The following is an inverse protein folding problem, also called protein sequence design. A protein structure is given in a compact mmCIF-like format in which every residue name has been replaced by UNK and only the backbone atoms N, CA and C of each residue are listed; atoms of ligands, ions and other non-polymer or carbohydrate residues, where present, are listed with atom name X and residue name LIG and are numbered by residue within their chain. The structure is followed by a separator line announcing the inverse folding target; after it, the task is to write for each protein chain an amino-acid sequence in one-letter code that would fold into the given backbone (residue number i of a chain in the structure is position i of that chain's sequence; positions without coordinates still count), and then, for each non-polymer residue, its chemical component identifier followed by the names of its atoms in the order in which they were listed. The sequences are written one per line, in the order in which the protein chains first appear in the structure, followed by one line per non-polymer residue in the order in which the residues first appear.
data_IF_992777375558
#
_entry.id   IF_992777375558
#
_cell.length_a   1.000
_cell.length_b   1.000
_cell.length_c   1.000
_cell.angle_alpha   90.00
_cell.angle_beta   90.00
_cell.angle_gamma   90.00
#
_symmetry.space_group_name_H-M   'P 1'
#
loop_
_entity.id
_entity.type
_entity.pdbx_description
1 polymer ?
#
# COMPACT_ATOMS: atom_id res chain seq x y z
N UNK A 1 29.04 -39.20 -72.25
CA UNK A 1 27.53 -39.02 -71.81
C UNK A 1 27.50 -38.22 -70.24
N UNK A 2 27.49 -37.02 -70.04
CA UNK A 2 27.71 -36.59 -68.62
C UNK A 2 26.12 -36.28 -68.18
N UNK A 3 26.16 -37.30 -66.86
CA UNK A 3 25.11 -37.23 -65.76
C UNK A 3 25.41 -35.88 -64.72
N UNK A 4 24.71 -34.70 -64.54
CA UNK A 4 24.43 -33.81 -63.68
C UNK A 4 23.76 -34.33 -62.64
N UNK A 5 24.56 -34.55 -61.57
CA UNK A 5 23.68 -35.24 -60.51
C UNK A 5 23.32 -33.63 -59.77
N UNK A 6 22.00 -33.00 -59.94
CA UNK A 6 21.73 -32.20 -59.31
C UNK A 6 21.07 -32.16 -57.84
N UNK A 7 21.64 -31.89 -56.67
CA UNK A 7 21.78 -31.98 -55.43
C UNK A 7 20.62 -31.24 -54.79
N UNK A 8 19.19 -31.26 -54.67
CA UNK A 8 18.66 -30.05 -54.07
C UNK A 8 18.46 -30.30 -52.72
N UNK A 9 19.66 -29.62 -52.16
CA UNK A 9 19.01 -29.16 -50.49
C UNK A 9 17.70 -28.34 -49.84
N UNK A 10 17.50 -29.18 -49.08
CA UNK A 10 16.04 -28.88 -48.30
C UNK A 10 16.62 -28.43 -47.56
N UNK A 11 16.34 -26.63 -47.73
CA UNK A 11 16.50 -25.54 -46.16
C UNK A 11 15.24 -25.59 -45.55
N UNK A 12 15.61 -26.58 -44.07
CA UNK A 12 14.75 -26.44 -43.53
C UNK A 12 14.35 -24.99 -42.38
N UNK A 13 14.35 -24.02 -42.69
CA UNK A 13 13.42 -23.08 -42.17
C UNK A 13 13.02 -23.56 -40.39
N UNK A 14 13.70 -23.29 -39.68
CA UNK A 14 12.84 -23.33 -38.06
C UNK A 14 12.36 -21.73 -37.90
N UNK A 15 11.45 -22.40 -38.07
CA UNK A 15 10.06 -21.02 -37.34
C UNK A 15 10.71 -21.21 -36.10
N UNK A 16 11.58 -20.37 -35.03
CA UNK A 16 11.51 -20.01 -34.02
C UNK A 16 9.91 -19.39 -33.60
N UNK A 17 9.30 -20.49 -32.71
CA UNK A 17 8.15 -19.71 -32.45
C UNK A 17 8.50 -18.31 -31.33
N UNK A 18 8.14 -17.26 -31.33
CA UNK A 18 8.40 -15.99 -30.84
C UNK A 18 7.52 -16.16 -30.02
N UNK A 19 7.28 -16.78 -28.96
CA UNK A 19 5.93 -16.34 -27.75
C UNK A 19 6.16 -15.14 -27.26
N UNK A 20 5.46 -14.18 -28.33
CA UNK A 20 4.96 -12.91 -27.29
C UNK A 20 4.77 -12.62 -25.97
N UNK A 21 5.52 -12.16 -25.40
CA UNK A 21 5.31 -11.96 -24.10
C UNK A 21 4.08 -10.83 -23.69
N UNK A 22 3.01 -11.43 -23.55
CA UNK A 22 1.32 -10.96 -23.53
C UNK A 22 1.87 -10.13 -21.60
N UNK A 23 1.69 -9.08 -22.00
CA UNK A 23 1.67 -8.22 -21.38
C UNK A 23 0.66 -8.33 -20.09
N UNK A 24 0.64 -8.40 -19.13
CA UNK A 24 -0.22 -8.89 -17.95
C UNK A 24 -1.16 -7.75 -17.68
N UNK A 25 -0.98 -6.57 -17.96
CA UNK A 25 -1.84 -5.83 -18.00
C UNK A 25 -2.46 -5.39 -19.34
N UNK A 26 -3.86 -5.40 -19.60
CA UNK A 26 -4.42 -4.65 -21.03
C UNK A 26 -5.20 -3.82 -20.66
N UNK A 27 -5.50 -2.99 -21.81
CA UNK A 27 -6.97 -1.93 -21.46
C UNK A 27 -7.97 -2.00 -22.48
N UNK A 28 -8.79 -2.97 -22.02
CA UNK A 28 -10.17 -2.97 -22.99
C UNK A 28 -11.32 -1.99 -22.24
N UNK A 29 -12.02 -1.65 -23.55
CA UNK A 29 -13.44 -0.91 -23.39
C UNK A 29 -12.85 0.17 -21.52
N UNK A 30 -11.83 1.13 -21.93
CA UNK A 30 -11.02 1.68 -20.75
C UNK A 30 -11.11 1.47 -19.50
N UNK A 31 -11.50 0.06 -19.60
CA UNK A 31 -11.16 -0.41 -17.89
C UNK A 31 -9.71 -1.47 -18.50
N UNK A 32 -8.69 -1.36 -17.22
CA UNK A 32 -7.71 -2.17 -17.06
C UNK A 32 -8.31 -3.48 -16.78
N UNK A 33 -7.99 -4.33 -17.89
CA UNK A 33 -7.72 -6.25 -17.48
C UNK A 33 -6.67 -7.05 -17.51
N UNK A 34 -6.26 -7.74 -16.41
CA UNK A 34 -5.57 -8.14 -15.43
C UNK A 34 -5.28 -9.74 -16.02
N UNK A 35 -4.15 -9.75 -17.05
CA UNK A 35 -4.15 -11.58 -17.97
C UNK A 35 -3.52 -12.10 -16.78
N UNK A 36 -4.47 -13.30 -16.60
CA UNK A 36 -3.63 -14.57 -16.03
C UNK A 36 -2.78 -15.51 -16.77
N UNK A 37 -2.05 -15.95 -15.72
CA UNK A 37 -1.00 -17.00 -16.56
C UNK A 37 -1.38 -18.82 -16.25
N UNK A 38 -1.03 -19.51 -16.92
CA UNK A 38 -1.22 -20.63 -17.20
C UNK A 38 -2.18 -21.43 -16.00
N UNK A 39 -1.75 -20.90 -14.70
CA UNK A 39 -2.40 -21.42 -12.84
C UNK A 39 -3.00 -20.35 -12.56
N UNK A 40 -3.51 -19.53 -13.48
CA UNK A 40 -4.24 -18.51 -12.83
C UNK A 40 -3.94 -17.57 -11.90
N UNK A 41 -2.66 -17.24 -11.91
CA UNK A 41 -2.06 -16.16 -10.92
C UNK A 41 -2.51 -15.01 -12.42
N UNK A 42 -2.42 -13.51 -11.55
CA UNK A 42 -2.42 -12.63 -12.16
C UNK A 42 -1.61 -11.91 -11.11
N UNK A 43 -0.78 -10.64 -11.54
CA UNK A 43 -0.42 -9.14 -11.18
C UNK A 43 -1.33 -8.76 -9.72
N UNK A 44 -0.78 -8.34 -8.78
CA UNK A 44 -1.67 -7.56 -7.40
C UNK A 44 -2.42 -6.91 -8.04
N UNK A 45 -3.96 -6.47 -7.60
CA UNK A 45 -4.54 -5.14 -7.55
C UNK A 45 -4.29 -4.34 -6.42
N UNK A 46 -3.67 -3.39 -6.79
CA UNK A 46 -4.24 -2.02 -6.29
C UNK A 46 -4.84 -1.22 -5.64
N UNK A 47 -5.57 -1.46 -6.68
CA UNK A 47 -6.94 -0.27 -7.00
C UNK A 47 -8.03 0.23 -5.60
N UNK A 48 -7.81 -0.70 -4.67
CA UNK A 48 -8.49 -1.15 -3.76
C UNK A 48 -7.46 -0.72 -2.58
N UNK A 49 -6.64 -0.13 -2.65
CA UNK A 49 -5.13 0.02 -1.50
C UNK A 49 -5.56 1.61 -0.89
N UNK A 50 -6.57 2.03 -1.14
CA UNK A 50 -6.87 3.64 -1.08
C UNK A 50 -7.69 3.58 0.69
N UNK A 51 -8.32 4.42 0.98
CA UNK A 51 -8.87 4.45 2.26
C UNK A 51 -10.46 3.92 2.06
N UNK A 52 -11.30 3.14 2.48
CA UNK A 52 -12.24 2.00 2.27
C UNK A 52 -12.55 2.06 0.95
N UNK A 53 -10.92 1.11 0.60
CA UNK A 53 -10.72 0.47 -0.93
C UNK A 53 -10.97 1.26 -2.08
N UNK A 54 -10.52 2.81 -1.28
CA UNK A 54 -10.68 3.77 -2.65
C UNK A 54 -11.78 4.34 -3.46
N UNK A 55 -12.95 3.71 -2.52
CA UNK A 55 -14.41 4.54 -3.09
C UNK A 55 -14.48 5.56 -2.26
N UNK A 56 -13.86 5.62 -1.14
CA UNK A 56 -14.55 7.48 -0.72
C UNK A 56 -13.28 8.61 -0.41
N UNK A 57 -13.47 9.53 -0.89
CA UNK A 57 -12.09 10.50 -0.08
C UNK A 57 -12.02 10.55 0.94
N UNK A 58 -10.87 10.72 0.97
CA UNK A 58 -10.08 10.72 2.47
C UNK A 58 -10.71 11.85 2.91
N UNK A 59 -11.28 11.85 4.68
CA UNK A 59 -12.31 12.82 5.08
C UNK A 59 -11.13 13.86 5.63
N UNK A 60 -11.90 15.25 5.60
CA UNK A 60 -11.79 16.06 6.09
C UNK A 60 -12.04 16.13 7.99
N UNK A 61 -10.99 15.89 8.67
CA UNK A 61 -11.27 15.71 9.96
C UNK A 61 -11.15 17.02 10.92
N UNK A 62 -12.11 17.00 11.75
CA UNK A 62 -12.16 18.59 12.66
C UNK A 62 -10.50 19.05 13.34
N UNK A 63 -9.52 19.91 13.01
CA UNK A 63 -8.70 20.08 13.90
C UNK A 63 -8.91 20.04 15.35
N UNK A 64 -8.66 19.21 16.11
CA UNK A 64 -8.34 19.18 17.36
C UNK A 64 -7.09 19.94 18.26
N UNK A 65 -6.35 20.29 17.75
CA UNK A 65 -4.76 20.71 18.22
C UNK A 65 -3.93 21.14 16.96
N UNK A 66 -3.60 22.65 17.12
CA UNK A 66 -2.22 22.55 16.28
C UNK A 66 -1.24 22.88 16.75
N UNK A 67 -0.16 22.68 16.41
CA UNK A 67 1.39 22.44 16.65
C UNK A 67 1.55 23.49 15.62
N UNK A 68 2.16 25.22 16.34
CA UNK A 68 3.27 25.54 15.45
C UNK A 68 4.92 25.19 15.71
N UNK A 69 5.70 25.27 14.28
CA UNK A 69 6.66 25.19 14.05
C UNK A 69 7.75 25.92 15.18
N UNK A 70 8.68 25.31 15.36
CA UNK A 70 9.39 25.76 16.29
C UNK A 70 10.91 25.00 16.07
N UNK A 71 12.13 25.93 16.09
CA UNK A 71 13.50 25.18 16.04
C UNK A 71 13.69 24.10 16.92
N UNK A 72 14.61 23.26 16.61
CA UNK A 72 14.96 21.80 17.25
C UNK A 72 14.59 21.01 17.26
N UNK A 73 14.58 19.88 18.29
CA UNK A 73 13.42 18.83 18.60
C UNK A 73 12.05 18.95 18.97
N UNK A 74 11.32 18.55 18.00
CA UNK A 74 9.48 18.42 17.83
C UNK A 74 9.00 17.31 18.54
N UNK A 75 9.38 16.48 18.61
CA UNK A 75 9.08 15.01 19.27
C UNK A 75 8.01 15.01 20.47
N UNK A 76 8.78 15.37 21.63
CA UNK A 76 7.52 15.33 22.22
C UNK A 76 6.98 16.74 22.57
N UNK A 77 6.62 17.46 21.38
CA UNK A 77 5.44 18.30 21.59
C UNK A 77 4.21 17.72 20.39
N UNK A 78 4.74 17.26 19.70
CA UNK A 78 4.02 16.54 18.71
C UNK A 78 3.65 15.31 19.60
N UNK A 79 4.20 14.49 20.19
CA UNK A 79 3.94 12.79 20.76
C UNK A 79 2.56 13.83 21.36
N UNK A 80 2.78 14.53 22.53
CA UNK A 80 1.59 15.11 23.53
C UNK A 80 0.50 15.53 23.04
N UNK A 81 0.42 15.88 21.24
CA UNK A 81 -0.73 16.58 21.06
C UNK A 81 -1.72 15.16 20.22
N UNK A 82 -0.75 14.60 19.84
CA UNK A 82 -1.29 13.14 19.53
C UNK A 82 -1.58 12.42 20.80
N UNK A 83 -1.18 11.89 22.19
CA UNK A 83 -1.76 11.94 23.11
C UNK A 83 -3.07 12.39 23.59
N UNK A 84 -3.03 14.00 23.44
CA UNK A 84 -4.62 14.23 24.26
C UNK A 84 -5.62 14.62 23.13
N UNK A 85 -5.25 14.23 21.73
CA UNK A 85 -5.69 13.76 20.71
C UNK A 85 -6.78 12.43 21.01
N UNK A 86 -5.93 11.29 21.13
CA UNK A 86 -6.01 10.35 21.66
C UNK A 86 -7.00 10.13 23.38
N UNK A 87 -7.13 10.60 23.61
CA UNK A 87 -7.84 10.84 25.10
C UNK A 87 -8.98 11.21 24.62
N UNK A 88 -9.66 12.32 23.34
CA UNK A 88 -11.08 12.96 23.43
C UNK A 88 -11.90 10.97 22.61
N UNK A 89 -13.46 11.63 23.11
CA UNK A 89 -14.12 11.21 22.58
C UNK A 89 -13.90 10.86 21.14
N UNK A 90 -14.83 9.82 20.35
CA UNK A 90 -15.05 9.74 19.18
C UNK A 90 -16.01 10.41 18.73
N UNK A 91 -16.71 11.13 18.13
CA UNK A 91 -17.34 11.69 16.85
C UNK A 91 -18.15 10.30 16.20
N UNK A 92 -19.31 10.86 15.41
CA UNK A 92 -20.10 10.46 15.18
C UNK A 92 -19.79 9.11 13.80
N UNK A 93 -18.58 9.85 13.28
CA UNK A 93 -17.76 9.64 12.27
C UNK A 93 -17.06 8.41 12.69
N UNK A 94 -16.28 8.00 13.86
CA UNK A 94 -15.34 7.76 14.40
C UNK A 94 -13.89 8.35 14.82
N UNK A 95 -14.15 9.63 14.53
CA UNK A 95 -12.75 10.19 14.62
C UNK A 95 -12.62 11.06 15.81
N UNK A 96 -11.76 11.05 16.57
CA UNK A 96 -11.17 12.18 17.57
C UNK A 96 -10.87 13.41 17.44
N UNK A 97 -9.95 13.79 16.34
CA UNK A 97 -9.84 15.10 15.60
C UNK A 97 -8.28 14.64 14.90
N UNK A 98 -7.88 15.90 14.54
CA UNK A 98 -6.87 15.97 13.79
C UNK A 98 -5.83 16.88 14.65
N UNK A 99 -4.85 16.42 15.04
CA UNK A 99 -3.43 17.09 15.07
C UNK A 99 -2.81 17.69 13.65
N UNK A 100 -3.14 18.86 13.82
CA UNK A 100 -3.07 19.91 12.72
C UNK A 100 -1.61 20.76 12.71
N UNK A 101 -0.22 19.79 11.86
CA UNK A 101 1.27 21.03 12.33
C UNK A 101 1.08 22.11 11.30
N UNK A 102 1.78 22.99 11.33
CA UNK A 102 2.06 23.74 10.72
C UNK A 102 3.07 23.94 10.20
N UNK A 103 3.50 25.24 9.06
CA UNK A 103 4.38 24.95 8.03
C UNK A 103 5.59 25.29 8.69
N UNK A 104 6.47 24.39 8.03
CA UNK A 104 7.88 24.28 8.51
C UNK A 104 8.57 22.88 8.93
N UNK A 105 9.65 22.87 8.79
CA UNK A 105 10.45 21.35 9.12
C UNK A 105 10.84 21.14 10.84
N UNK A 106 9.73 20.10 10.91
CA UNK A 106 9.68 19.64 12.31
C UNK A 106 11.00 18.19 12.44
N UNK A 107 12.19 19.01 12.87
CA UNK A 107 12.96 18.55 13.36
C UNK A 107 12.29 17.20 14.77
N UNK A 108 12.85 15.44 14.25
CA UNK A 108 12.25 13.87 15.30
C UNK A 108 13.57 14.13 15.66
N UNK A 109 13.88 13.63 16.94
CA UNK A 109 14.67 12.69 17.37
C UNK A 109 14.43 11.45 17.96
N UNK A 110 12.71 11.53 18.36
CA UNK A 110 11.89 10.21 18.34
C UNK A 110 11.17 10.07 17.70
N UNK A 111 10.86 8.90 17.43
CA UNK A 111 9.66 8.28 16.72
C UNK A 111 7.97 8.69 17.09
N UNK A 112 7.12 9.04 16.22
CA UNK A 112 5.72 9.43 16.97
C UNK A 112 5.05 8.06 16.46
N UNK A 113 4.15 8.27 17.56
CA UNK A 113 3.38 6.87 17.78
C UNK A 113 1.72 7.48 18.09
N UNK A 114 1.00 6.73 17.60
CA UNK A 114 -0.60 6.48 17.28
C UNK A 114 -0.83 5.19 17.75
N UNK A 115 -1.27 4.79 18.96
CA UNK A 115 -1.60 3.66 19.00
C UNK A 115 -3.65 3.58 19.61
N UNK A 116 -4.31 4.84 18.93
CA UNK A 116 -5.55 4.56 19.38
C UNK A 116 -6.29 5.36 17.94
N UNK A 117 -7.53 4.47 17.83
CA UNK A 117 -7.74 4.86 16.57
C UNK A 117 -8.74 6.28 16.42
N UNK A 118 -9.15 6.89 15.39
CA UNK A 118 -9.62 7.98 15.32
C UNK A 118 -8.65 9.54 15.70
N UNK A 119 -7.14 8.81 15.62
CA UNK A 119 -6.57 10.40 15.73
C UNK A 119 -6.22 10.57 14.44
N UNK A 120 -5.80 11.88 13.66
CA UNK A 120 -5.49 12.29 12.58
C UNK A 120 -4.23 12.91 12.40
N UNK A 121 -3.16 12.79 12.19
CA UNK A 121 -2.01 13.63 11.98
C UNK A 121 -1.87 13.95 10.20
N UNK A 122 -1.68 15.54 10.28
CA UNK A 122 -2.21 16.57 9.23
C UNK A 122 -1.05 17.71 9.26
N UNK A 123 -0.61 17.92 8.47
CA UNK A 123 -0.04 19.06 7.45
C UNK A 123 -0.49 20.20 7.05
N UNK A 124 -0.33 21.61 7.62
CA UNK A 124 -0.81 22.17 7.16
C UNK A 124 -0.88 22.52 5.23
N UNK A 125 0.27 22.16 4.76
CA UNK A 125 0.61 22.23 3.20
C UNK A 125 1.57 20.80 3.09
N UNK A 126 1.15 20.38 1.84
CA UNK A 126 1.58 18.85 1.57
C UNK A 126 3.34 19.74 1.37
N UNK A 127 3.79 20.53 0.80
CA UNK A 127 5.15 21.04 0.42
C UNK A 127 5.62 22.10 1.35
N UNK A 128 4.96 22.14 2.54
CA UNK A 128 5.86 23.25 3.31
C UNK A 128 5.57 22.80 4.59
N UNK A 129 5.02 21.49 5.02
CA UNK A 129 5.05 20.35 6.50
C UNK A 129 5.98 19.67 5.92
N UNK A 130 7.43 19.29 6.73
CA UNK A 130 7.92 18.15 6.68
C UNK A 130 8.82 18.09 8.18
N UNK A 131 8.24 16.42 8.15
CA UNK A 131 8.85 15.60 9.24
C UNK A 131 10.16 15.10 9.25
N UNK A 132 11.26 15.72 9.77
CA UNK A 132 12.48 15.43 9.67
C UNK A 132 13.02 14.21 10.62
N UNK A 133 12.88 12.91 10.28
CA UNK A 133 13.81 12.09 11.42
C UNK A 133 15.33 12.68 11.58
N UNK A 134 15.63 12.97 12.65
CA UNK A 134 16.94 13.02 12.91
C UNK A 134 17.72 12.22 13.54
N UNK A 135 18.89 11.59 13.09
CA UNK A 135 19.69 10.06 14.01
C UNK A 135 19.84 9.31 13.06
N UNK A 136 20.66 8.40 13.21
CA UNK A 136 21.67 7.23 12.79
C UNK A 136 21.02 5.92 12.70
N UNK A 137 19.83 5.96 13.79
CA UNK A 137 18.64 4.46 13.97
C UNK A 137 18.13 4.10 12.61
N UNK A 138 17.63 3.14 12.61
CA UNK A 138 16.91 2.25 11.62
C UNK A 138 15.64 2.72 11.93
N UNK A 139 14.63 3.34 12.93
CA UNK A 139 13.37 3.11 13.12
C UNK A 139 12.83 3.88 12.35
N UNK A 140 11.48 3.42 12.03
CA UNK A 140 10.33 4.86 11.33
C UNK A 140 10.02 5.85 12.34
N UNK A 141 9.78 6.71 11.39
CA UNK A 141 9.93 8.36 11.98
C UNK A 141 8.15 8.46 12.48
N UNK A 142 7.07 7.34 12.22
CA UNK A 142 6.00 7.10 13.06
C UNK A 142 5.75 5.68 13.15
N UNK A 143 4.80 5.45 14.13
CA UNK A 143 4.25 3.85 13.94
C UNK A 143 2.92 3.90 14.40
N UNK A 144 1.68 3.25 13.73
CA UNK A 144 0.75 3.46 13.77
C UNK A 144 0.07 1.94 13.95
N UNK A 145 -0.15 1.94 14.81
CA UNK A 145 -0.45 0.39 15.92
C UNK A 145 -1.72 0.09 16.06
N UNK A 146 -2.15 -1.27 16.17
CA UNK A 146 -3.54 -1.58 16.89
C UNK A 146 -2.54 -2.21 17.79
N UNK A 147 -4.38 -3.29 18.26
CA UNK A 147 -3.75 -3.92 19.24
C UNK A 147 -4.03 -5.67 18.71
N UNK A 148 -3.29 -6.42 19.10
CA UNK A 148 -3.42 -7.62 18.20
C UNK A 148 -4.17 -8.47 19.37
N UNK A 149 -5.44 -8.76 19.19
CA UNK A 149 -6.30 -9.12 19.50
C UNK A 149 -7.02 -10.05 18.99
N UNK A 150 -6.30 -10.52 18.16
CA UNK A 150 -6.81 -11.60 17.21
C UNK A 150 -6.93 -12.80 18.07
N UNK A 151 -8.02 -13.62 18.13
CA UNK A 151 -8.45 -14.99 18.38
C UNK A 151 -8.62 -15.63 17.42
N UNK A 152 -7.63 -17.08 17.30
CA UNK A 152 -7.87 -17.93 16.70
C UNK A 152 -8.99 -18.76 17.21
N UNK A 153 -9.98 -19.06 16.50
CA UNK A 153 -11.37 -19.58 16.92
C UNK A 153 -11.60 -21.19 16.49
N UNK A 154 -11.09 -21.29 15.23
CA UNK A 154 -11.31 -22.87 14.36
C UNK A 154 -10.02 -22.08 12.85
N UNK A 155 -9.94 -23.62 12.86
CA UNK A 155 -9.03 -24.25 11.46
C UNK A 155 -9.73 -24.67 10.60
N UNK A 156 -9.80 -23.82 9.43
CA UNK A 156 -10.17 -24.92 8.43
C UNK A 156 -9.24 -25.60 7.56
N UNK A 157 -9.23 -26.30 6.38
CA UNK A 157 -8.41 -26.82 5.30
C UNK A 157 -8.71 -26.45 4.24
N UNK A 158 -7.61 -25.64 3.34
CA UNK A 158 -7.73 -25.73 2.25
C UNK A 158 -7.87 -26.76 1.28
N UNK A 159 -9.46 -26.85 0.59
CA UNK A 159 -9.27 -28.17 -0.44
C UNK A 159 -8.83 -28.19 -1.61
N UNK A 160 -8.06 -27.07 -2.51
CA UNK A 160 -7.14 -26.86 -3.70
C UNK A 160 -6.04 -27.02 -3.48
N UNK A 161 -5.22 -28.15 -4.40
CA UNK A 161 -4.27 -28.46 -3.82
C UNK A 161 -3.19 -26.65 -4.52
N UNK A 162 -4.01 -25.69 -5.22
CA UNK A 162 -3.21 -24.57 -5.01
C UNK A 162 -3.85 -23.33 -5.37
N UNK A 163 -3.68 -22.71 -4.72
CA UNK A 163 -4.38 -21.51 -4.50
C UNK A 163 -3.58 -20.08 -5.66
N UNK A 164 -3.98 -19.84 -6.65
CA UNK A 164 -3.70 -18.42 -7.28
C UNK A 164 -3.18 -17.30 -6.93
N UNK A 165 -2.19 -16.99 -6.93
CA UNK A 165 -1.53 -15.79 -6.84
C UNK A 165 -2.97 -14.59 -6.92
N UNK A 166 -3.61 -13.47 -6.33
CA UNK A 166 -4.66 -12.16 -6.64
C UNK A 166 -5.94 -13.18 -6.96
N UNK A 167 -5.96 -14.45 -6.09
CA UNK A 167 -7.51 -15.38 -6.30
C UNK A 167 -8.51 -14.55 -4.72
N UNK A 168 -9.09 -14.19 -5.12
CA UNK A 168 -10.43 -13.68 -3.74
C UNK A 168 -11.30 -15.00 -3.39
N UNK A 169 -11.70 -16.11 -4.04
CA UNK A 169 -12.05 -17.32 -3.54
C UNK A 169 -11.44 -18.64 -3.91
N UNK A 170 -11.84 -19.34 -2.73
CA UNK A 170 -11.21 -20.82 -2.74
C UNK A 170 -12.24 -21.93 -1.89
N UNK A 171 -12.05 -22.82 -2.24
CA UNK A 171 -12.74 -23.75 -1.40
C UNK A 171 -11.75 -24.37 0.21
N UNK A 172 -12.75 -24.15 1.27
CA UNK A 172 -12.40 -24.95 2.52
C UNK A 172 -13.12 -25.48 2.62
N UNK A 173 -12.87 -26.62 3.81
CA UNK A 173 -13.69 -27.87 4.41
C UNK A 173 -14.92 -26.62 5.37
#
# INVERSE_FOLDING_TARGET
MNYKLLLFGFLSLGFARISAQTFPLQVKEEKLTYVTDERGNRILDYSSCGYRNSEYPIPDVANAVFVSWKPGDNSSRIQRAIDYVSSLALDKNGFRGAVLLDKGTFELNESLRIFVSGVVLRGSDREQTVLLKKGVDRGALLYIEGRNDLAVTDTLDVLTSYVPVNTCTFQVT
#
